data_IF_778637198338
#
_entry.id   IF_778637198338
#
_cell.length_a   1.000
_cell.length_b   1.000
_cell.length_c   1.000
_cell.angle_alpha   90.00
_cell.angle_beta   90.00
_cell.angle_gamma   90.00
#
_symmetry.space_group_name_H-M   'P 1'
#
loop_
_entity.id
_entity.type
_entity.pdbx_description
1 polymer ?
2 non-polymer ?
3 non-polymer ?
4 non-polymer ?
5 water ?
#
# COMPACT_ATOMS: atom_id res chain seq x y z
N UNK A 1 16.14 -16.62 0.01
CA UNK A 1 16.66 -17.54 1.07
C UNK A 1 15.58 -17.83 2.08
N UNK A 2 15.82 -18.64 3.08
CA UNK A 2 14.76 -18.90 4.08
C UNK A 2 14.37 -17.61 4.84
N UNK A 3 13.05 -17.45 4.89
CA UNK A 3 12.39 -16.30 5.57
C UNK A 3 12.67 -16.36 7.07
N UNK A 4 12.75 -17.61 7.52
CA UNK A 4 13.07 -17.86 8.94
C UNK A 4 14.43 -17.29 9.28
N UNK A 5 15.45 -17.51 8.47
CA UNK A 5 16.73 -16.92 8.87
C UNK A 5 16.86 -15.49 8.50
N UNK A 6 15.89 -14.99 7.73
CA UNK A 6 15.77 -13.52 7.50
C UNK A 6 15.33 -12.88 8.85
N UNK A 7 14.34 -13.55 9.37
CA UNK A 7 13.73 -13.25 10.67
C UNK A 7 14.81 -13.35 11.74
N UNK A 8 15.66 -14.40 11.69
CA UNK A 8 16.72 -14.47 12.69
C UNK A 8 17.78 -13.40 12.47
N UNK A 9 18.27 -13.35 11.26
CA UNK A 9 19.31 -12.40 10.87
C UNK A 9 18.92 -10.96 11.26
N UNK A 10 17.64 -10.60 11.00
CA UNK A 10 17.17 -9.25 11.27
C UNK A 10 16.52 -9.06 12.65
N UNK A 11 16.25 -10.18 13.30
CA UNK A 11 15.58 -10.15 14.62
C UNK A 11 14.23 -9.45 14.42
N UNK A 12 13.67 -9.71 13.22
CA UNK A 12 12.35 -9.13 12.86
C UNK A 12 11.28 -10.19 12.60
N UNK A 13 10.05 -9.73 12.43
CA UNK A 13 8.85 -10.52 12.19
C UNK A 13 8.43 -10.23 10.73
N UNK A 14 8.33 -11.28 9.91
CA UNK A 14 8.02 -11.16 8.51
C UNK A 14 6.65 -11.74 8.19
N UNK A 15 5.92 -10.97 7.40
CA UNK A 15 4.59 -11.29 6.92
C UNK A 15 4.63 -11.10 5.42
N UNK A 16 4.42 -12.19 4.69
CA UNK A 16 4.56 -12.20 3.23
C UNK A 16 3.36 -12.93 2.58
N UNK A 17 2.88 -12.30 1.49
CA UNK A 17 1.86 -12.84 0.63
C UNK A 17 2.21 -12.39 -0.80
N UNK A 18 2.44 -13.40 -1.63
CA UNK A 18 2.80 -13.20 -3.02
C UNK A 18 1.81 -14.05 -3.84
N UNK A 19 1.33 -13.44 -4.91
CA UNK A 19 0.42 -14.08 -5.84
C UNK A 19 0.88 -13.77 -7.26
N UNK A 20 1.06 -14.92 -7.95
CA UNK A 20 1.37 -14.92 -9.37
C UNK A 20 -0.06 -14.87 -10.00
N UNK A 21 -0.24 -13.74 -10.70
CA UNK A 21 -1.61 -13.56 -11.30
C UNK A 21 -1.75 -14.41 -12.53
N UNK A 22 -0.68 -14.66 -13.25
CA UNK A 22 -0.76 -15.61 -14.40
C UNK A 22 -1.24 -17.00 -13.97
N UNK A 23 -0.42 -17.56 -13.06
CA UNK A 23 -0.53 -18.96 -12.62
C UNK A 23 -1.43 -19.22 -11.46
N UNK A 24 -1.66 -18.17 -10.65
CA UNK A 24 -2.38 -18.31 -9.41
C UNK A 24 -1.51 -18.91 -8.30
N UNK A 25 -0.20 -18.98 -8.52
CA UNK A 25 0.70 -19.54 -7.45
C UNK A 25 0.92 -18.50 -6.34
N UNK A 26 0.86 -18.91 -5.09
CA UNK A 26 1.06 -18.12 -3.89
C UNK A 26 2.26 -18.62 -3.08
N UNK A 27 2.85 -17.68 -2.36
CA UNK A 27 3.98 -17.86 -1.44
C UNK A 27 3.46 -17.05 -0.22
N UNK A 28 3.23 -17.79 0.84
CA UNK A 28 2.69 -17.29 2.10
C UNK A 28 3.73 -17.46 3.19
N UNK A 29 3.70 -16.67 4.22
CA UNK A 29 4.62 -16.73 5.36
C UNK A 29 4.02 -15.79 6.45
N UNK A 30 3.54 -16.42 7.53
CA UNK A 30 2.99 -15.56 8.62
C UNK A 30 1.87 -14.70 7.98
N UNK A 31 1.30 -15.26 6.95
CA UNK A 31 0.30 -14.80 6.08
C UNK A 31 -1.02 -14.35 6.72
N UNK A 32 -1.38 -14.97 7.84
CA UNK A 32 -2.67 -14.59 8.47
C UNK A 32 -2.40 -13.81 9.76
N UNK A 33 -1.18 -13.33 9.87
CA UNK A 33 -0.84 -12.54 11.10
C UNK A 33 -0.94 -11.04 10.67
N UNK A 34 -1.61 -10.31 11.50
CA UNK A 34 -1.96 -8.92 11.42
C UNK A 34 -0.79 -8.02 11.65
N UNK A 35 -0.77 -6.97 10.86
CA UNK A 35 0.30 -5.96 10.95
C UNK A 35 -0.43 -4.63 10.53
N UNK A 36 0.26 -3.57 10.95
CA UNK A 36 -0.20 -2.20 10.56
C UNK A 36 0.16 -1.98 9.09
N UNK A 37 -0.78 -1.64 8.25
CA UNK A 37 -0.46 -1.38 6.84
C UNK A 37 0.10 0.01 6.58
N UNK A 38 -0.24 0.95 7.47
CA UNK A 38 0.19 2.35 7.36
C UNK A 38 -0.10 2.89 5.93
N UNK A 39 0.88 3.61 5.37
CA UNK A 39 0.68 4.17 4.06
C UNK A 39 0.42 3.23 2.94
N UNK A 40 0.60 1.91 3.03
CA UNK A 40 0.34 1.01 1.92
C UNK A 40 -1.15 1.13 1.50
N UNK A 41 -1.89 1.45 2.58
CA UNK A 41 -3.33 1.65 2.42
C UNK A 41 -3.67 2.77 1.42
N UNK A 42 -2.76 3.66 1.13
CA UNK A 42 -3.08 4.82 0.21
C UNK A 42 -3.44 4.31 -1.16
N UNK A 43 -2.87 3.10 -1.48
CA UNK A 43 -3.14 2.49 -2.79
C UNK A 43 -4.57 1.97 -2.97
N UNK A 44 -5.16 1.55 -1.87
CA UNK A 44 -6.49 0.98 -1.83
C UNK A 44 -7.55 2.05 -2.02
N UNK A 45 -7.39 3.12 -1.27
CA UNK A 45 -8.37 4.25 -1.27
C UNK A 45 -8.33 4.87 -2.71
N UNK A 46 -7.09 5.05 -3.14
CA UNK A 46 -6.85 5.57 -4.46
C UNK A 46 -7.63 4.74 -5.49
N UNK A 47 -7.41 3.45 -5.47
CA UNK A 47 -8.05 2.56 -6.44
C UNK A 47 -9.57 2.65 -6.28
N UNK A 48 -10.05 2.74 -5.07
CA UNK A 48 -11.49 2.83 -4.75
C UNK A 48 -12.11 4.09 -5.37
N UNK A 49 -11.45 5.21 -5.27
CA UNK A 49 -11.88 6.44 -6.00
C UNK A 49 -11.84 6.23 -7.52
N UNK A 50 -10.80 5.60 -8.00
CA UNK A 50 -10.51 5.33 -9.39
C UNK A 50 -11.61 4.53 -10.09
N UNK A 51 -12.29 3.71 -9.39
CA UNK A 51 -13.39 2.88 -9.80
C UNK A 51 -14.63 3.78 -9.97
N UNK A 52 -14.69 4.78 -9.12
CA UNK A 52 -15.87 5.65 -9.07
C UNK A 52 -15.86 6.91 -9.88
N UNK A 53 -14.79 7.29 -10.52
CA UNK A 53 -14.71 8.52 -11.30
C UNK A 53 -13.81 8.17 -12.54
N UNK A 54 -14.36 8.31 -13.72
CA UNK A 54 -13.67 8.07 -14.95
C UNK A 54 -12.50 9.09 -14.98
N UNK A 55 -11.49 8.67 -15.67
CA UNK A 55 -10.25 9.36 -15.90
C UNK A 55 -10.45 10.80 -16.37
N UNK A 56 -11.42 10.92 -17.27
CA UNK A 56 -11.74 12.22 -17.90
C UNK A 56 -12.23 13.17 -16.79
N UNK A 57 -12.87 12.62 -15.78
CA UNK A 57 -13.48 13.43 -14.71
C UNK A 57 -12.62 13.57 -13.44
N UNK A 58 -11.31 13.47 -13.55
CA UNK A 58 -10.43 13.58 -12.36
C UNK A 58 -9.93 15.00 -12.20
N UNK A 59 -10.29 15.79 -13.19
CA UNK A 59 -10.04 17.22 -13.27
C UNK A 59 -11.01 17.93 -12.25
N UNK A 60 -12.02 17.21 -11.84
CA UNK A 60 -12.94 17.62 -10.81
C UNK A 60 -12.14 18.25 -9.62
N UNK A 61 -12.54 19.46 -9.20
CA UNK A 61 -11.79 20.13 -8.15
C UNK A 61 -12.56 20.10 -6.85
N UNK A 62 -11.81 19.95 -5.76
CA UNK A 62 -12.38 19.88 -4.37
C UNK A 62 -11.70 21.00 -3.56
N UNK A 63 -12.35 21.55 -2.58
CA UNK A 63 -11.81 22.68 -1.79
C UNK A 63 -11.21 22.18 -0.46
N UNK A 64 -9.99 22.64 -0.22
CA UNK A 64 -9.23 22.36 0.99
C UNK A 64 -9.18 23.60 1.89
N UNK A 65 -9.52 23.43 3.15
CA UNK A 65 -9.29 24.54 4.12
C UNK A 65 -8.32 23.90 5.14
N UNK A 66 -8.06 24.74 6.13
CA UNK A 66 -7.14 24.50 7.23
C UNK A 66 -7.55 23.32 8.12
N UNK A 67 -8.81 23.07 8.16
CA UNK A 67 -9.43 21.99 8.93
C UNK A 67 -9.05 20.65 8.29
N UNK A 68 -8.83 20.67 7.00
CA UNK A 68 -8.48 19.50 6.19
C UNK A 68 -7.03 19.00 6.45
N UNK A 69 -6.14 19.90 6.79
CA UNK A 69 -4.76 19.67 6.96
C UNK A 69 -4.27 18.86 8.16
N UNK A 70 -3.51 17.82 7.80
CA UNK A 70 -2.84 16.94 8.81
C UNK A 70 -1.35 16.94 8.50
N UNK A 71 -0.59 16.38 9.41
CA UNK A 71 0.84 16.27 9.38
C UNK A 71 1.34 15.46 8.18
N UNK A 72 2.53 15.86 7.74
CA UNK A 72 3.21 15.19 6.64
C UNK A 72 2.25 15.14 5.42
N UNK A 73 2.11 16.36 4.88
CA UNK A 73 1.32 16.62 3.66
C UNK A 73 2.17 17.64 2.89
N UNK A 74 3.24 17.12 2.29
CA UNK A 74 4.23 17.95 1.59
C UNK A 74 3.57 18.69 0.41
N UNK A 75 2.54 18.02 -0.14
CA UNK A 75 1.87 18.62 -1.31
C UNK A 75 0.68 19.57 -0.85
N UNK A 76 -0.23 19.04 -0.15
CA UNK A 76 -1.49 19.59 0.29
C UNK A 76 -1.40 20.71 1.34
N UNK A 77 -0.25 20.74 1.98
CA UNK A 77 0.07 21.72 3.03
C UNK A 77 -0.02 23.15 2.44
N UNK A 78 0.30 23.32 1.18
CA UNK A 78 0.20 24.58 0.46
C UNK A 78 -1.21 24.87 -0.07
N UNK A 79 -2.19 23.98 0.03
CA UNK A 79 -3.50 24.22 -0.56
C UNK A 79 -4.53 24.83 0.37
N UNK A 80 -4.15 25.34 1.52
CA UNK A 80 -5.13 25.94 2.45
C UNK A 80 -5.80 27.12 1.65
N UNK A 81 -7.12 27.01 1.62
CA UNK A 81 -7.98 27.92 0.90
C UNK A 81 -8.06 27.74 -0.58
N UNK A 82 -7.64 26.60 -1.14
CA UNK A 82 -7.65 26.38 -2.59
C UNK A 82 -8.24 25.01 -2.93
N UNK A 83 -8.38 24.87 -4.21
CA UNK A 83 -8.94 23.67 -4.86
C UNK A 83 -7.76 22.89 -5.48
N UNK A 84 -8.04 21.58 -5.50
CA UNK A 84 -7.00 20.67 -6.11
C UNK A 84 -7.86 19.68 -6.81
N UNK A 85 -7.38 19.17 -7.99
CA UNK A 85 -8.25 18.08 -8.60
C UNK A 85 -8.20 16.74 -7.90
N UNK A 86 -9.12 15.86 -8.28
CA UNK A 86 -9.04 14.43 -7.88
C UNK A 86 -7.69 13.87 -8.39
N UNK A 87 -7.35 14.15 -9.60
CA UNK A 87 -6.10 13.70 -10.21
C UNK A 87 -4.90 14.02 -9.33
N UNK A 88 -4.71 15.28 -8.95
CA UNK A 88 -3.59 15.68 -8.11
C UNK A 88 -3.71 15.18 -6.68
N UNK A 89 -4.86 14.82 -6.18
CA UNK A 89 -4.96 14.31 -4.78
C UNK A 89 -4.23 12.92 -4.76
N UNK A 90 -4.55 12.13 -5.76
CA UNK A 90 -4.07 10.78 -5.95
C UNK A 90 -2.54 10.81 -6.20
N UNK A 91 -2.14 11.67 -7.14
CA UNK A 91 -0.72 11.90 -7.32
C UNK A 91 0.01 12.19 -6.00
N UNK A 92 -0.53 13.06 -5.16
CA UNK A 92 0.08 13.47 -3.93
C UNK A 92 0.05 12.30 -2.93
N UNK A 93 -1.09 11.61 -2.83
CA UNK A 93 -1.15 10.47 -1.93
C UNK A 93 -0.08 9.41 -2.38
N UNK A 94 -0.19 9.03 -3.65
CA UNK A 94 0.67 7.98 -4.21
C UNK A 94 2.16 8.32 -4.21
N UNK A 95 2.66 9.33 -4.82
CA UNK A 95 4.07 9.65 -4.93
C UNK A 95 4.75 10.17 -3.70
N UNK A 96 3.94 10.94 -2.87
CA UNK A 96 4.52 11.67 -1.73
C UNK A 96 3.97 11.12 -0.44
N UNK A 97 3.13 10.11 -0.57
CA UNK A 97 2.43 9.59 0.60
C UNK A 97 1.85 10.80 1.38
N UNK A 98 1.08 11.65 0.75
CA UNK A 98 0.49 12.88 1.31
C UNK A 98 -0.71 12.59 2.15
N UNK A 99 -0.57 12.84 3.48
CA UNK A 99 -1.59 12.48 4.48
C UNK A 99 -2.92 13.27 4.27
N UNK A 100 -2.84 14.50 3.86
CA UNK A 100 -4.18 15.24 3.67
C UNK A 100 -4.85 14.65 2.46
N UNK A 101 -4.02 14.49 1.44
CA UNK A 101 -4.53 13.84 0.17
C UNK A 101 -5.30 12.59 0.49
N UNK A 102 -4.61 11.68 1.24
CA UNK A 102 -5.30 10.38 1.56
C UNK A 102 -6.64 10.65 2.22
N UNK A 103 -6.62 11.42 3.29
CA UNK A 103 -7.83 11.81 4.04
C UNK A 103 -8.94 12.30 3.06
N UNK A 104 -8.59 13.28 2.22
CA UNK A 104 -9.58 13.84 1.28
C UNK A 104 -10.04 12.72 0.33
N UNK A 105 -9.08 11.83 -0.04
CA UNK A 105 -9.53 10.69 -0.91
C UNK A 105 -10.58 9.84 -0.23
N UNK A 106 -10.40 9.46 0.99
CA UNK A 106 -11.37 8.57 1.72
C UNK A 106 -12.73 9.30 1.78
N UNK A 107 -12.53 10.63 2.05
CA UNK A 107 -13.72 11.52 2.13
C UNK A 107 -14.43 11.48 0.78
N UNK A 108 -13.73 11.70 -0.31
CA UNK A 108 -14.44 11.64 -1.62
C UNK A 108 -15.12 10.32 -1.85
N UNK A 109 -14.56 9.25 -1.32
CA UNK A 109 -15.12 7.90 -1.54
C UNK A 109 -16.42 7.73 -0.76
N UNK A 110 -16.56 8.55 0.27
CA UNK A 110 -17.70 8.51 1.18
C UNK A 110 -17.31 8.04 2.55
N UNK A 111 -16.09 8.18 2.99
CA UNK A 111 -15.68 7.83 4.36
C UNK A 111 -15.28 6.35 4.51
N UNK A 112 -14.78 6.06 5.72
CA UNK A 112 -14.28 4.79 6.16
C UNK A 112 -15.27 3.65 6.05
N UNK A 113 -16.52 3.92 6.29
CA UNK A 113 -17.66 3.05 6.20
C UNK A 113 -17.84 2.59 4.74
N UNK A 114 -17.49 3.50 3.87
CA UNK A 114 -17.59 3.21 2.42
C UNK A 114 -16.44 2.29 2.08
N UNK A 115 -15.29 2.59 2.66
CA UNK A 115 -14.10 1.73 2.42
C UNK A 115 -14.49 0.35 3.02
N UNK A 116 -14.94 0.42 4.27
CA UNK A 116 -15.31 -0.87 4.95
C UNK A 116 -16.26 -1.65 4.07
N UNK A 117 -17.14 -0.92 3.43
CA UNK A 117 -18.17 -1.47 2.54
C UNK A 117 -17.56 -2.11 1.31
N UNK A 118 -16.63 -1.43 0.71
CA UNK A 118 -15.94 -1.99 -0.50
C UNK A 118 -15.19 -3.27 -0.21
N UNK A 119 -14.43 -3.25 0.89
CA UNK A 119 -13.62 -4.37 1.40
C UNK A 119 -14.45 -5.64 1.45
N UNK A 120 -15.61 -5.45 2.13
CA UNK A 120 -16.53 -6.60 2.29
C UNK A 120 -17.00 -7.10 0.94
N UNK A 121 -17.15 -6.21 -0.04
CA UNK A 121 -17.61 -6.62 -1.38
C UNK A 121 -16.57 -7.47 -2.07
N UNK A 122 -15.34 -7.09 -1.76
CA UNK A 122 -14.12 -7.70 -2.19
C UNK A 122 -13.93 -9.01 -1.41
N UNK A 123 -14.71 -9.17 -0.36
CA UNK A 123 -14.70 -10.39 0.46
C UNK A 123 -13.52 -10.34 1.42
N UNK A 124 -13.22 -9.11 1.82
CA UNK A 124 -12.14 -8.71 2.69
C UNK A 124 -12.75 -8.38 4.04
N UNK A 125 -12.51 -9.46 4.81
CA UNK A 125 -13.05 -9.63 6.16
C UNK A 125 -12.04 -9.13 7.16
N UNK A 126 -10.83 -8.98 6.75
CA UNK A 126 -9.72 -8.70 7.71
C UNK A 126 -9.26 -7.28 7.82
N UNK A 127 -9.03 -6.69 6.64
CA UNK A 127 -8.53 -5.27 6.62
C UNK A 127 -9.53 -4.45 7.44
N UNK A 128 -8.96 -3.81 8.47
CA UNK A 128 -9.77 -3.06 9.45
C UNK A 128 -9.38 -1.61 9.64
N UNK A 129 -9.78 -0.78 8.67
CA UNK A 129 -9.52 0.67 8.77
C UNK A 129 -10.50 1.24 9.78
N UNK A 130 -9.94 1.96 10.76
CA UNK A 130 -10.75 2.54 11.82
C UNK A 130 -10.58 4.04 11.94
N UNK A 131 -9.35 4.47 11.71
CA UNK A 131 -8.93 5.84 11.91
C UNK A 131 -8.67 6.54 10.57
N UNK A 132 -8.40 7.84 10.72
CA UNK A 132 -8.06 8.67 9.55
C UNK A 132 -6.56 8.90 9.71
N UNK A 133 -5.95 9.57 8.80
CA UNK A 133 -4.54 9.99 8.96
C UNK A 133 -4.52 11.06 10.06
N UNK A 134 -3.42 11.16 10.78
CA UNK A 134 -2.22 10.36 10.73
C UNK A 134 -2.23 9.22 11.76
N UNK A 135 -3.30 9.06 12.49
CA UNK A 135 -3.51 8.09 13.55
C UNK A 135 -3.67 6.63 13.11
N UNK A 136 -4.03 6.45 11.86
CA UNK A 136 -4.22 5.14 11.26
C UNK A 136 -2.89 4.38 11.14
N UNK A 137 -1.81 5.06 11.43
CA UNK A 137 -0.42 4.57 11.38
C UNK A 137 0.21 4.41 12.77
N UNK A 138 -0.58 4.33 13.80
CA UNK A 138 -0.22 4.27 15.20
C UNK A 138 -0.44 2.85 15.75
N UNK A 139 0.39 1.95 15.30
CA UNK A 139 0.39 0.57 15.64
C UNK A 139 0.70 0.21 17.09
N UNK A 140 -0.11 -0.72 17.53
CA UNK A 140 -0.03 -1.36 18.84
C UNK A 140 -0.47 -2.85 18.63
N UNK A 141 0.44 -3.71 19.07
CA UNK A 141 0.28 -5.17 19.01
C UNK A 141 -1.05 -5.67 19.58
N UNK A 142 -1.53 -4.79 20.43
CA UNK A 142 -2.74 -4.99 21.21
C UNK A 142 -3.97 -4.49 20.51
N UNK A 143 -3.82 -3.77 19.41
CA UNK A 143 -5.06 -3.32 18.70
C UNK A 143 -4.98 -3.73 17.25
N UNK A 144 -6.07 -4.08 16.69
CA UNK A 144 -6.48 -4.54 15.41
C UNK A 144 -6.72 -3.40 14.40
N UNK A 145 -6.67 -2.19 14.89
CA UNK A 145 -7.05 -1.00 14.08
C UNK A 145 -6.06 -0.63 13.02
N UNK A 146 -6.55 -0.61 11.76
CA UNK A 146 -5.64 -0.18 10.63
C UNK A 146 -4.57 -1.28 10.45
N UNK A 147 -5.06 -2.50 10.59
CA UNK A 147 -4.31 -3.75 10.38
C UNK A 147 -5.03 -4.59 9.34
N UNK A 148 -4.24 -5.52 8.81
CA UNK A 148 -4.65 -6.57 7.87
C UNK A 148 -3.51 -7.63 7.97
N UNK A 149 -3.73 -8.74 7.35
CA UNK A 149 -2.75 -9.83 7.20
C UNK A 149 -2.21 -9.72 5.80
N UNK A 150 -1.02 -10.15 5.57
CA UNK A 150 -0.42 -10.06 4.22
C UNK A 150 -1.34 -10.70 3.19
N UNK A 151 -2.07 -11.73 3.60
CA UNK A 151 -3.02 -12.39 2.67
C UNK A 151 -4.24 -11.56 2.28
N UNK A 152 -4.99 -11.09 3.28
CA UNK A 152 -6.19 -10.25 3.07
C UNK A 152 -5.76 -9.00 2.30
N UNK A 153 -4.70 -8.33 2.77
CA UNK A 153 -4.26 -7.15 2.00
C UNK A 153 -4.02 -7.48 0.53
N UNK A 154 -3.22 -8.49 0.24
CA UNK A 154 -2.78 -9.04 -1.02
C UNK A 154 -3.95 -9.43 -1.93
N UNK A 155 -4.86 -10.24 -1.38
CA UNK A 155 -6.07 -10.67 -2.09
C UNK A 155 -6.87 -9.49 -2.62
N UNK A 156 -7.04 -8.46 -1.79
CA UNK A 156 -7.71 -7.23 -2.06
C UNK A 156 -7.03 -6.40 -3.13
N UNK A 157 -5.73 -6.29 -3.09
CA UNK A 157 -4.94 -5.54 -4.10
C UNK A 157 -5.15 -6.16 -5.46
N UNK A 158 -5.21 -7.53 -5.39
CA UNK A 158 -5.38 -8.32 -6.61
C UNK A 158 -6.74 -7.98 -7.24
N UNK A 159 -7.75 -8.17 -6.43
CA UNK A 159 -9.14 -7.95 -6.75
C UNK A 159 -9.46 -6.50 -7.15
N UNK A 160 -8.84 -5.56 -6.45
CA UNK A 160 -9.18 -4.15 -6.80
C UNK A 160 -8.46 -3.71 -8.08
N UNK A 161 -7.17 -3.96 -8.04
CA UNK A 161 -6.27 -3.43 -9.09
C UNK A 161 -5.92 -4.32 -10.24
N UNK A 162 -5.22 -5.44 -9.89
CA UNK A 162 -4.66 -6.31 -10.95
C UNK A 162 -5.74 -6.93 -11.80
N UNK A 163 -6.62 -7.54 -11.05
CA UNK A 163 -7.77 -8.24 -11.73
C UNK A 163 -9.03 -7.48 -11.36
N UNK A 164 -8.98 -6.16 -11.42
CA UNK A 164 -10.10 -5.29 -10.98
C UNK A 164 -11.04 -4.83 -12.05
N UNK A 165 -11.74 -3.72 -11.74
CA UNK A 165 -12.75 -3.16 -12.66
C UNK A 165 -12.34 -1.80 -13.20
N UNK A 166 -11.06 -1.47 -12.87
CA UNK A 166 -10.52 -0.21 -13.31
C UNK A 166 -10.52 -0.24 -14.86
N UNK A 167 -10.64 0.97 -15.35
CA UNK A 167 -10.48 1.26 -16.78
C UNK A 167 -8.98 1.25 -17.14
N UNK A 168 -8.74 1.05 -18.39
CA UNK A 168 -7.41 1.06 -18.98
C UNK A 168 -6.69 2.27 -18.41
N UNK A 169 -7.31 3.42 -18.65
CA UNK A 169 -6.79 4.74 -18.28
C UNK A 169 -6.53 4.88 -16.78
N UNK A 170 -7.48 4.51 -15.97
CA UNK A 170 -7.41 4.66 -14.52
C UNK A 170 -6.38 3.64 -13.93
N UNK A 171 -6.50 2.44 -14.48
CA UNK A 171 -5.50 1.40 -14.11
C UNK A 171 -4.09 1.86 -14.47
N UNK A 172 -3.87 2.35 -15.66
CA UNK A 172 -2.54 2.91 -16.04
C UNK A 172 -2.06 4.10 -15.22
N UNK A 173 -2.98 5.02 -14.91
CA UNK A 173 -2.63 6.25 -14.13
C UNK A 173 -2.05 5.81 -12.77
N UNK A 174 -2.73 4.96 -12.08
CA UNK A 174 -2.42 4.45 -10.76
C UNK A 174 -1.16 3.58 -10.66
N UNK A 175 -1.00 2.66 -11.64
CA UNK A 175 0.13 1.80 -11.72
C UNK A 175 1.37 2.61 -12.07
N UNK A 176 1.25 3.58 -13.00
CA UNK A 176 2.41 4.38 -13.38
C UNK A 176 2.99 5.13 -12.19
N UNK A 177 2.01 5.74 -11.45
CA UNK A 177 2.43 6.46 -10.22
C UNK A 177 3.22 5.45 -9.34
N UNK A 178 2.67 4.27 -9.11
CA UNK A 178 3.35 3.28 -8.24
C UNK A 178 4.69 2.83 -8.88
N UNK A 179 4.72 2.92 -10.22
CA UNK A 179 5.96 2.49 -10.92
C UNK A 179 7.00 3.58 -10.85
N UNK A 180 6.60 4.85 -10.92
CA UNK A 180 7.54 5.96 -10.95
C UNK A 180 8.09 6.42 -9.62
N UNK A 181 7.38 6.08 -8.62
CA UNK A 181 7.62 6.41 -7.20
C UNK A 181 9.02 5.82 -6.84
N UNK A 182 9.92 6.63 -6.48
CA UNK A 182 11.29 6.37 -6.11
C UNK A 182 11.39 6.25 -4.59
N UNK A 183 10.27 6.56 -3.93
CA UNK A 183 10.15 6.44 -2.49
C UNK A 183 10.50 5.10 -1.92
N UNK A 184 10.23 3.98 -2.53
CA UNK A 184 10.55 2.64 -1.97
C UNK A 184 11.61 1.85 -2.74
N UNK A 185 12.65 2.55 -3.19
CA UNK A 185 13.74 1.94 -3.96
C UNK A 185 14.57 0.97 -3.12
N UNK A 186 14.51 1.18 -1.82
CA UNK A 186 15.32 0.40 -0.84
C UNK A 186 14.51 -0.82 -0.38
N UNK A 187 13.31 -1.00 -0.96
CA UNK A 187 12.42 -2.07 -0.47
C UNK A 187 12.37 -3.19 -1.48
N UNK A 188 11.19 -3.54 -1.94
CA UNK A 188 11.01 -4.59 -2.92
C UNK A 188 11.89 -4.32 -4.13
N UNK A 189 11.82 -3.13 -4.65
CA UNK A 189 12.59 -2.78 -5.85
C UNK A 189 14.07 -3.12 -5.65
N UNK A 190 14.50 -2.93 -4.41
CA UNK A 190 15.93 -3.24 -4.12
C UNK A 190 16.22 -4.74 -4.20
N UNK A 191 15.28 -5.63 -3.97
CA UNK A 191 15.52 -7.04 -3.97
C UNK A 191 15.27 -7.90 -5.15
N UNK A 192 14.54 -7.40 -6.13
CA UNK A 192 14.17 -8.12 -7.34
C UNK A 192 15.27 -8.00 -8.38
N UNK A 193 15.18 -8.97 -9.31
CA UNK A 193 16.16 -9.07 -10.41
C UNK A 193 16.13 -7.76 -11.15
N UNK A 194 17.30 -7.41 -11.57
CA UNK A 194 17.68 -6.18 -12.25
C UNK A 194 16.73 -5.65 -13.28
N UNK A 195 16.14 -6.52 -14.14
CA UNK A 195 15.22 -6.11 -15.19
C UNK A 195 13.74 -6.40 -14.91
N UNK A 196 13.35 -6.36 -13.69
CA UNK A 196 12.01 -6.53 -13.19
C UNK A 196 11.45 -5.09 -13.00
N UNK A 197 10.14 -5.01 -13.12
CA UNK A 197 9.41 -3.74 -12.91
C UNK A 197 8.56 -3.84 -11.66
N UNK A 198 8.73 -2.80 -10.79
CA UNK A 198 8.02 -2.86 -9.50
C UNK A 198 7.12 -1.60 -9.32
N UNK A 199 5.86 -1.89 -9.09
CA UNK A 199 4.86 -0.78 -8.89
C UNK A 199 4.46 -0.94 -7.45
N UNK A 200 5.14 -0.18 -6.58
CA UNK A 200 4.79 -0.39 -5.13
C UNK A 200 4.28 0.95 -4.53
N UNK A 201 3.93 0.71 -3.28
CA UNK A 201 3.51 1.76 -2.34
C UNK A 201 4.09 1.23 -0.99
N UNK A 202 4.95 1.98 -0.44
CA UNK A 202 5.59 1.58 0.85
C UNK A 202 4.82 2.24 2.02
N UNK A 203 5.21 1.89 3.26
CA UNK A 203 4.55 2.47 4.43
C UNK A 203 5.48 2.16 5.62
N UNK A 204 5.19 2.87 6.69
CA UNK A 204 5.85 2.73 7.98
C UNK A 204 5.03 3.35 9.11
N UNK A 205 4.67 2.53 10.07
CA UNK A 205 4.00 2.93 11.30
C UNK A 205 5.11 3.48 12.24
N UNK A 206 4.61 4.35 13.12
CA UNK A 206 5.46 5.00 14.12
C UNK A 206 6.19 4.01 15.03
N UNK A 207 5.50 2.93 15.39
CA UNK A 207 6.07 1.98 16.39
C UNK A 207 6.39 0.60 15.88
N UNK A 208 7.21 -0.08 16.69
CA UNK A 208 7.61 -1.48 16.54
C UNK A 208 8.30 -1.69 15.19
N UNK A 209 8.97 -0.66 14.73
CA UNK A 209 9.69 -0.73 13.47
C UNK A 209 8.84 -1.29 12.30
N UNK A 210 7.56 -0.92 12.33
CA UNK A 210 6.59 -1.38 11.35
C UNK A 210 6.98 -0.86 9.96
N UNK A 211 7.55 -1.73 9.14
CA UNK A 211 7.97 -1.39 7.79
C UNK A 211 7.36 -2.34 6.79
N UNK A 212 6.77 -1.76 5.73
CA UNK A 212 6.03 -2.43 4.69
C UNK A 212 6.37 -1.89 3.30
N UNK A 213 6.10 -2.79 2.37
CA UNK A 213 6.14 -2.57 0.95
C UNK A 213 5.12 -3.49 0.27
N UNK A 214 4.31 -2.87 -0.57
CA UNK A 214 3.28 -3.55 -1.36
C UNK A 214 3.55 -3.25 -2.83
N UNK A 215 3.46 -4.31 -3.65
CA UNK A 215 3.68 -4.16 -5.10
C UNK A 215 3.02 -5.13 -6.07
N UNK A 216 2.99 -4.70 -7.30
CA UNK A 216 2.69 -5.38 -8.55
C UNK A 216 4.10 -5.44 -9.21
N UNK A 217 4.52 -6.74 -9.33
CA UNK A 217 5.94 -6.97 -9.77
C UNK A 217 5.86 -7.66 -11.12
N UNK A 218 6.55 -7.13 -12.09
CA UNK A 218 6.51 -7.65 -13.45
C UNK A 218 7.89 -8.22 -13.80
N UNK A 219 7.91 -9.57 -13.81
CA UNK A 219 9.13 -10.30 -14.17
C UNK A 219 9.62 -9.78 -15.54
N UNK A 220 10.94 -9.66 -15.58
CA UNK A 220 11.59 -9.27 -16.87
C UNK A 220 10.94 -10.21 -17.91
N UNK A 221 10.21 -9.62 -18.85
CA UNK A 221 9.52 -10.35 -19.90
C UNK A 221 8.19 -11.01 -19.57
N UNK A 222 7.52 -10.51 -18.54
CA UNK A 222 6.20 -10.99 -18.10
C UNK A 222 5.22 -9.83 -17.89
N UNK A 223 4.09 -9.86 -18.58
CA UNK A 223 3.03 -8.88 -18.56
C UNK A 223 2.16 -8.90 -17.30
N UNK A 224 1.68 -10.06 -16.90
CA UNK A 224 0.86 -10.20 -15.68
C UNK A 224 1.83 -9.97 -14.49
N UNK A 225 1.35 -9.29 -13.46
CA UNK A 225 2.16 -9.01 -12.30
C UNK A 225 2.04 -10.07 -11.20
N UNK A 226 3.10 -10.04 -10.40
CA UNK A 226 3.05 -10.83 -9.12
C UNK A 226 2.68 -9.74 -8.08
N UNK A 227 1.61 -10.02 -7.40
CA UNK A 227 1.15 -9.25 -6.24
C UNK A 227 2.01 -9.72 -5.01
N UNK A 228 2.67 -8.71 -4.44
CA UNK A 228 3.56 -8.91 -3.32
C UNK A 228 3.30 -7.97 -2.18
N UNK A 229 2.92 -8.58 -1.09
CA UNK A 229 2.77 -7.84 0.17
C UNK A 229 3.83 -8.33 1.18
N UNK A 230 4.65 -7.36 1.53
CA UNK A 230 5.61 -7.66 2.65
C UNK A 230 5.41 -6.69 3.82
N UNK A 231 5.02 -7.25 4.93
CA UNK A 231 4.84 -6.48 6.19
C UNK A 231 5.96 -6.92 7.14
N UNK A 232 6.55 -6.04 7.85
CA UNK A 232 7.59 -6.43 8.84
C UNK A 232 7.37 -5.61 10.09
N UNK A 233 7.75 -6.18 11.23
CA UNK A 233 7.74 -5.43 12.52
C UNK A 233 8.73 -6.11 13.49
N UNK A 234 8.89 -5.46 14.61
CA UNK A 234 9.89 -5.95 15.61
C UNK A 234 9.27 -5.91 16.99
N UNK A 235 9.95 -6.40 18.00
CA UNK A 235 9.53 -6.53 19.35
C UNK A 235 9.25 -5.26 20.14
N UNK A 236 10.15 -4.31 20.03
CA UNK A 236 10.01 -3.08 20.88
C UNK A 236 9.46 -1.89 20.17
N UNK A 237 8.61 -1.18 20.90
CA UNK A 237 7.98 0.05 20.44
C UNK A 237 8.89 0.97 19.69
N UNK A 238 10.04 1.28 20.24
CA UNK A 238 11.06 2.15 19.70
C UNK A 238 12.05 1.47 18.79
N UNK A 239 11.84 0.23 18.37
CA UNK A 239 12.78 -0.37 17.39
C UNK A 239 12.72 0.36 16.03
N UNK A 240 13.84 0.67 15.41
CA UNK A 240 13.86 1.18 14.03
C UNK A 240 14.02 0.00 13.06
N UNK A 241 13.44 0.12 11.87
CA UNK A 241 13.51 -0.96 10.87
C UNK A 241 14.72 -0.99 9.97
N UNK A 242 14.97 -2.17 9.37
CA UNK A 242 16.10 -2.28 8.37
C UNK A 242 15.43 -2.61 7.02
N UNK A 243 15.47 -1.64 6.12
CA UNK A 243 14.68 -1.82 4.83
C UNK A 243 15.19 -3.01 4.04
N UNK A 244 16.49 -3.24 4.22
CA UNK A 244 17.22 -4.35 3.60
C UNK A 244 16.51 -5.65 3.97
N UNK A 245 15.79 -5.59 5.12
CA UNK A 245 14.95 -6.72 5.50
C UNK A 245 13.96 -7.07 4.35
N UNK A 246 13.20 -6.08 3.89
CA UNK A 246 12.22 -6.24 2.83
C UNK A 246 12.88 -6.58 1.50
N UNK A 247 14.01 -5.92 1.22
CA UNK A 247 14.74 -6.21 -0.03
C UNK A 247 15.13 -7.67 -0.20
N UNK A 248 15.60 -8.21 0.95
CA UNK A 248 16.06 -9.65 1.02
C UNK A 248 14.87 -10.56 1.05
N UNK A 249 13.79 -10.06 1.66
CA UNK A 249 12.53 -10.91 1.60
C UNK A 249 12.04 -11.00 0.16
N UNK A 250 12.12 -9.84 -0.50
CA UNK A 250 11.57 -9.77 -1.88
C UNK A 250 12.42 -10.77 -2.75
N UNK A 251 13.67 -10.67 -2.65
CA UNK A 251 14.72 -11.45 -3.35
C UNK A 251 14.53 -12.94 -3.33
N UNK A 252 14.23 -13.40 -2.12
CA UNK A 252 13.88 -14.79 -1.80
C UNK A 252 12.61 -15.29 -2.43
N UNK A 253 11.50 -14.68 -2.11
CA UNK A 253 10.15 -14.95 -2.57
C UNK A 253 10.08 -14.95 -4.12
N UNK A 254 10.72 -13.96 -4.69
CA UNK A 254 10.73 -13.84 -6.15
C UNK A 254 11.37 -15.10 -6.76
N UNK A 255 12.23 -15.75 -6.01
CA UNK A 255 12.94 -16.96 -6.46
C UNK A 255 11.94 -18.04 -6.86
N UNK A 256 10.86 -18.13 -6.12
CA UNK A 256 9.82 -19.13 -6.32
C UNK A 256 8.94 -19.01 -7.53
N UNK A 257 9.09 -17.95 -8.27
CA UNK A 257 8.23 -17.71 -9.42
C UNK A 257 9.03 -17.85 -10.71
X LIG B 1 22.72 -1.41 0.61
X LIG B 1 22.01 -1.60 1.92
X LIG B 1 21.65 -1.48 -0.45
X LIG B 1 23.53 -0.18 0.43
X LIG B 1 23.60 -2.64 0.45
X LIG C 1 7.41 8.73 2.64
X LIG C 1 6.40 8.41 3.25
X LIG C 1 5.90 6.95 3.00
X LIG C 1 4.71 6.65 3.72
X LIG C 1 5.17 5.99 4.95
X LIG C 1 4.44 5.31 5.79
X LIG C 1 2.98 5.15 5.74
X LIG C 1 2.44 4.40 6.53
X LIG C 1 5.60 9.37 4.05
X LIG C 1 6.08 9.53 5.49
X LIG C 1 6.66 8.34 6.01
X LIG C 1 6.02 6.67 1.50
X LIG C 1 7.09 7.17 1.05
X LIG C 1 5.16 6.14 0.81
X LIG D 1 2.33 9.44 8.94
X LIG D 1 3.50 9.75 8.76
X LIG D 1 4.01 10.00 7.32
X LIG D 1 2.90 9.74 6.39
X LIG D 1 2.77 8.41 5.90
X LIG D 1 3.20 7.23 6.38
X LIG D 1 2.83 6.00 5.64
X LIG D 1 3.21 4.89 6.00
X LIG D 1 4.48 9.99 9.89
X LIG D 1 4.30 8.94 10.97
X LIG D 1 3.00 8.92 11.56
#
# INVERSE_FOLDING_TARGET
KELNDLEKKYNAHIGVYALDTKSGKEVKFNSDKRFAYASTSKAINSAILLEQVPYNKLNKKVHINKDDIVAYSPILEKYVGKDITLKALIEASMTYSDNTANNKIIKEIGGIKKVKQRLKELGDKVTNPVRYEIELNYYSPKSKKDTSTPAAFGKTLNKLIANGKLSKENKKFLLDLMLNNKSGDTLIKDGVPKDYKVADKSGQAITYASRNDVAFVYPKGQSEPIVLVIFTNKDNKSDKPNDKLISETAKSVMKEF
SO4 S O1 O2 O3 O4
CEM O1 C2 C3 N4 C5 C6 C7 O8 C9 C10 O11 C12 O13 O14
TEM O1 C2 C3 N4 C5 C6 C7 O8 C9 C10 O11
#
